data_IF_730295794400
#
_entry.id   IF_730295794400
#
_cell.length_a   1.000
_cell.length_b   1.000
_cell.length_c   1.000
_cell.angle_alpha   90.00
_cell.angle_beta   90.00
_cell.angle_gamma   90.00
#
_symmetry.space_group_name_H-M   'P 1'
#
loop_
_entity.id
_entity.type
_entity.pdbx_description
1 polymer ?
#
# COMPACT_ATOMS: atom_id res chain seq x y z
N UNK A 1 8.29 9.55 10.82
CA UNK A 1 9.16 8.89 9.32
C UNK A 1 8.33 8.65 8.09
N UNK A 2 8.40 9.17 6.80
CA UNK A 2 7.34 8.70 5.80
C UNK A 2 7.61 7.08 5.45
N UNK A 3 6.61 6.38 5.50
CA UNK A 3 6.48 5.21 5.13
C UNK A 3 7.13 4.81 4.02
N UNK A 4 7.65 3.58 4.35
CA UNK A 4 8.23 3.20 2.76
C UNK A 4 7.35 2.00 1.95
N UNK A 5 7.86 2.04 0.90
CA UNK A 5 7.28 0.66 0.12
C UNK A 5 7.24 -0.73 1.24
N UNK A 6 7.99 -1.24 1.64
CA UNK A 6 8.05 -2.42 2.50
C UNK A 6 7.33 -1.94 3.73
N UNK A 7 7.45 -1.03 4.44
CA UNK A 7 6.67 -0.74 5.64
C UNK A 7 5.09 -0.89 5.13
N UNK A 8 4.79 -0.04 3.35
CA UNK A 8 3.34 -0.39 3.14
C UNK A 8 2.79 -1.66 3.24
N UNK A 9 3.47 -2.37 2.52
CA UNK A 9 3.06 -3.52 2.26
C UNK A 9 3.05 -4.57 3.47
N UNK A 10 3.88 -4.28 4.55
CA UNK A 10 3.92 -5.15 6.16
C UNK A 10 2.33 -4.55 6.54
N UNK A 11 2.33 -3.25 5.97
CA UNK A 11 1.09 -2.72 6.57
C UNK A 11 -0.75 -3.39 6.49
N UNK A 12 0.00 -3.44 4.71
CA UNK A 12 -1.58 -3.95 3.92
C UNK A 12 -1.48 -5.27 4.46
N UNK A 13 -0.53 -6.33 4.65
CA UNK A 13 -0.61 -7.44 4.91
C UNK A 13 -1.25 -7.66 6.46
N UNK A 14 -0.87 -6.36 7.08
CA UNK A 14 -1.20 -7.03 8.93
C UNK A 14 -2.73 -6.74 9.11
N UNK A 15 -3.58 -5.78 7.86
CA UNK A 15 -4.44 -5.65 7.90
C UNK A 15 -5.68 -6.44 6.97
N UNK A 16 -5.34 -7.80 6.77
CA UNK A 16 -5.48 -8.44 5.96
C UNK A 16 -5.53 -8.40 4.66
N UNK A 17 -5.06 -7.48 4.25
CA UNK A 17 -4.68 -7.31 2.43
C UNK A 17 -3.60 -8.28 2.07
N UNK A 18 -3.67 -8.43 0.71
CA UNK A 18 -2.84 -9.55 0.15
C UNK A 18 -2.12 -9.18 -1.10
N UNK A 19 -0.90 -8.95 -1.66
CA UNK A 19 -0.52 -9.15 -3.08
C UNK A 19 -1.44 -10.02 -3.70
N UNK A 20 -1.69 -9.20 -4.80
CA UNK A 20 -2.61 -9.17 -6.24
C UNK A 20 -1.16 -9.96 -7.43
N UNK A 21 -0.13 -9.06 -7.62
CA UNK A 21 0.54 -8.71 -9.01
C UNK A 21 1.68 -7.45 -9.19
N UNK A 22 2.27 -7.58 -9.95
CA UNK A 22 3.59 -6.96 -10.05
C UNK A 22 2.97 -6.01 -11.28
N UNK A 23 2.32 -4.36 -11.03
CA UNK A 23 2.34 -3.55 -12.14
C UNK A 23 3.45 -3.31 -12.37
N UNK A 24 3.53 -2.04 -13.32
CA UNK A 24 4.98 -1.66 -14.31
C UNK A 24 5.44 -1.22 -13.17
N UNK A 25 5.47 0.31 -12.51
CA UNK A 25 6.04 1.15 -11.23
C UNK A 25 5.55 0.36 -10.13
N UNK A 26 4.06 -0.13 -9.84
CA UNK A 26 3.66 -0.04 -8.42
C UNK A 26 3.75 -1.94 -8.48
N UNK A 27 3.50 -2.01 -7.66
CA UNK A 27 2.81 -3.38 -6.66
C UNK A 27 1.50 -3.35 -6.88
N UNK A 28 0.19 -4.15 -6.51
CA UNK A 28 -0.77 -4.44 -6.50
C UNK A 28 -0.92 -5.48 -5.66
N UNK A 29 -1.71 -4.29 -4.47
CA UNK A 29 -2.32 -5.18 -3.40
C UNK A 29 -4.03 -5.20 -3.59
N UNK A 30 -4.75 -5.99 -2.64
CA UNK A 30 -6.09 -5.54 -2.64
C UNK A 30 -5.97 -6.04 -1.01
N UNK A 31 -7.07 -4.83 -0.14
CA UNK A 31 -7.23 -4.96 0.82
C UNK A 31 -8.35 -6.46 0.96
N UNK A 32 -8.62 -6.54 2.74
CA UNK A 32 -9.81 -7.61 3.13
C UNK A 32 -10.96 -7.14 2.26
N UNK A 33 -11.53 -6.61 2.25
CA UNK A 33 -12.69 -5.88 1.22
C UNK A 33 -12.71 -6.24 -0.13
N UNK A 34 -11.47 -6.38 -0.62
CA UNK A 34 -11.23 -6.37 -2.23
C UNK A 34 -10.90 -5.16 -2.97
N UNK A 35 -10.57 -4.59 -1.83
CA UNK A 35 -10.47 -2.58 -2.89
C UNK A 35 -8.83 -2.71 -3.10
N UNK A 36 -8.47 -1.96 -4.19
CA UNK A 36 -6.85 -2.39 -4.94
C UNK A 36 -6.30 -0.96 -4.21
N UNK A 37 -4.89 -1.46 -3.72
CA UNK A 37 -4.08 -0.45 -3.32
C UNK A 37 -2.90 -0.71 -4.14
N UNK A 38 -2.18 0.27 -5.07
CA UNK A 38 -1.17 0.58 -5.44
C UNK A 38 0.18 1.28 -4.88
N UNK A 39 0.85 0.14 -4.77
CA UNK A 39 2.35 0.49 -4.03
C UNK A 39 3.35 0.97 -4.85
N UNK A 40 4.05 2.25 -5.03
CA UNK A 40 5.47 2.11 -6.00
C UNK A 40 6.52 1.25 -5.39
N UNK A 41 6.95 0.84 -6.45
CA UNK A 41 8.57 0.50 -6.18
C UNK A 41 9.55 0.98 -6.25
N UNK A 42 9.32 2.36 -6.97
CA UNK A 42 10.76 3.28 -7.78
C UNK A 42 10.82 4.13 -6.00
N UNK A 43 10.45 4.75 -5.51
CA UNK A 43 9.85 5.31 -4.35
C UNK A 43 10.73 4.67 -2.96
N UNK A 44 11.67 5.33 -2.51
CA UNK A 44 12.50 5.50 -1.24
C UNK A 44 11.59 5.56 -0.40
N UNK A 45 10.79 6.63 -0.07
CA UNK A 45 9.73 6.92 1.00
C UNK A 45 8.83 7.30 0.39
N UNK A 46 7.45 7.14 0.93
CA UNK A 46 6.38 7.15 0.03
C UNK A 46 5.75 8.39 0.38
N UNK A 47 5.37 8.78 -0.69
CA UNK A 47 5.48 10.68 -0.59
C UNK A 47 3.90 10.71 1.23
N UNK A 48 3.08 12.15 1.28
CA UNK A 48 2.18 11.71 2.23
C UNK A 48 0.98 11.84 1.79
N UNK A 49 0.44 11.77 0.35
CA UNK A 49 -0.49 11.47 -0.72
C UNK A 49 -0.79 10.25 -0.61
N UNK A 50 0.62 9.48 -0.75
CA UNK A 50 0.44 7.99 -1.38
C UNK A 50 0.45 7.31 0.09
N UNK A 51 0.62 7.96 1.40
CA UNK A 51 0.57 6.92 2.41
C UNK A 51 -0.79 7.58 3.26
N UNK A 52 -1.36 8.16 2.96
CA UNK A 52 -3.11 8.76 3.48
C UNK A 52 -3.72 8.15 2.84
N UNK A 53 -3.70 7.95 1.13
CA UNK A 53 -4.26 6.70 0.31
C UNK A 53 -4.50 5.71 0.42
N UNK A 54 -3.00 4.69 1.04
CA UNK A 54 -3.31 3.54 1.81
C UNK A 54 -3.76 3.22 2.84
N UNK A 55 -3.85 4.42 3.89
CA UNK A 55 -3.98 4.44 5.23
C UNK A 55 -5.85 4.14 4.92
N UNK A 56 -6.44 5.10 4.06
CA UNK A 56 -8.26 5.49 3.98
C UNK A 56 -8.18 3.91 3.21
N UNK A 57 -7.91 3.85 2.53
CA UNK A 57 -8.26 2.23 1.85
C UNK A 57 -7.95 1.19 3.12
N UNK A 58 -6.99 0.91 3.80
CA UNK A 58 -6.83 0.09 4.66
C UNK A 58 -8.28 0.58 5.94
N UNK A 59 -8.56 1.61 5.91
CA UNK A 59 -9.80 2.25 6.96
C UNK A 59 -9.07 2.71 8.11
N UNK A 60 -7.98 2.91 8.07
CA UNK A 60 -6.85 3.78 8.97
C UNK A 60 -7.12 5.02 9.26
N UNK A 61 -7.86 5.69 9.97
CA UNK A 61 -7.90 6.86 9.70
C UNK A 61 -6.65 8.01 10.21
#
# INVERSE_FOLDING_TARGET
MPLTAREAARLIRRNGGRFVRHGGRHDIYETADGTEIQVPRHAKDLSPGVERDIKEKLGLR
#
